data_IF_662071046720
#
_entry.id   IF_662071046720
#
_cell.length_a   1.000
_cell.length_b   1.000
_cell.length_c   1.000
_cell.angle_alpha   90.00
_cell.angle_beta   90.00
_cell.angle_gamma   90.00
#
_symmetry.space_group_name_H-M   'P 1'
#
loop_
_entity.id
_entity.type
_entity.pdbx_description
1 polymer ?
#
# COMPACT_ATOMS: atom_id res chain seq x y z
N UNK A 1 15.98 -0.12 4.96
CA UNK A 1 14.74 -0.82 5.08
C UNK A 1 14.31 -0.88 3.64
N UNK A 2 14.96 -2.14 2.81
CA UNK A 2 14.69 -1.62 1.20
C UNK A 2 13.31 -2.40 0.72
N UNK A 3 12.57 -1.92 1.78
CA UNK A 3 10.56 -2.73 1.35
C UNK A 3 9.85 -1.40 0.42
N UNK A 4 9.82 -1.99 -0.62
CA UNK A 4 9.09 -1.80 -1.76
C UNK A 4 7.36 -1.47 -1.46
N UNK A 5 6.89 -0.33 -1.57
CA UNK A 5 5.84 -0.10 -1.33
C UNK A 5 4.89 0.36 -2.84
N UNK A 6 3.88 -0.59 -2.94
CA UNK A 6 2.82 -0.65 -4.07
C UNK A 6 1.40 -0.44 -3.76
N UNK A 7 1.46 0.82 -4.53
CA UNK A 7 0.18 1.64 -4.19
C UNK A 7 -0.62 1.67 -6.01
N UNK A 8 -1.73 0.76 -6.04
CA UNK A 8 -2.28 0.14 -7.21
C UNK A 8 -3.75 0.09 -6.97
N UNK A 9 -4.25 0.41 -8.26
CA UNK A 9 -6.26 -0.35 -8.51
C UNK A 9 -6.69 -1.28 -8.88
N UNK A 10 -7.05 -2.08 -8.00
CA UNK A 10 -7.57 -3.33 -8.11
C UNK A 10 -8.39 -3.60 -8.98
N UNK A 11 -8.87 -4.99 -9.72
CA UNK A 11 -9.87 -4.98 -10.68
C UNK A 11 -11.40 -4.24 -9.91
N UNK A 12 -12.01 -4.63 -8.85
CA UNK A 12 -12.67 -3.68 -8.33
C UNK A 12 -13.26 -1.88 -8.24
N UNK A 13 -11.87 -1.70 -8.78
CA UNK A 13 -11.89 0.04 -8.90
C UNK A 13 -11.22 0.40 -7.77
N UNK A 14 -11.01 0.14 -6.84
CA UNK A 14 -10.48 0.69 -5.59
C UNK A 14 -9.18 0.44 -5.32
N UNK A 15 -8.76 1.13 -5.19
CA UNK A 15 -6.89 1.94 -4.52
C UNK A 15 -6.92 1.14 -3.32
N UNK A 16 -5.33 0.45 -3.06
CA UNK A 16 -4.96 -0.78 -2.33
C UNK A 16 -3.34 -0.40 -2.55
N UNK A 17 -2.94 -0.88 -1.05
CA UNK A 17 -1.14 -1.14 -1.06
C UNK A 17 -0.82 -2.01 -0.15
N UNK A 18 0.52 -2.55 -1.29
CA UNK A 18 1.21 -3.70 -0.35
C UNK A 18 2.54 -3.27 -0.03
N UNK A 19 3.47 -3.81 0.93
CA UNK A 19 4.70 -3.06 1.46
C UNK A 19 5.21 -4.98 1.59
N UNK A 20 6.13 -4.60 0.72
CA UNK A 20 6.97 -6.08 0.50
C UNK A 20 8.40 -6.10 0.64
N UNK A 21 8.88 -6.97 2.05
CA UNK A 21 10.13 -6.66 1.96
C UNK A 21 11.20 -7.16 1.05
N UNK A 22 12.52 -6.93 1.15
CA UNK A 22 13.33 -7.48 0.05
C UNK A 22 13.72 -8.75 -0.07
N UNK A 23 12.94 -9.54 0.71
CA UNK A 23 12.97 -11.42 0.27
C UNK A 23 11.68 -11.39 -0.63
N UNK A 24 10.96 -10.54 -1.12
CA UNK A 24 9.99 -11.01 -1.69
C UNK A 24 8.54 -11.14 -0.91
N UNK A 25 8.93 -11.06 0.14
CA UNK A 25 7.73 -11.66 1.50
C UNK A 25 6.99 -10.46 1.88
N UNK A 26 5.39 -9.87 1.03
CA UNK A 26 4.25 -9.11 1.84
C UNK A 26 4.30 -9.08 2.95
N UNK A 27 4.80 -7.91 3.69
CA UNK A 27 4.87 -7.58 5.54
C UNK A 27 3.23 -6.89 6.19
N UNK A 28 3.64 -6.25 4.79
CA UNK A 28 1.84 -5.19 5.16
C UNK A 28 1.42 -5.02 3.76
N UNK A 29 -0.26 -5.01 4.07
CA UNK A 29 -1.15 -4.71 2.95
C UNK A 29 -2.33 -3.71 3.65
N UNK A 30 -2.80 -3.03 2.35
CA UNK A 30 -4.43 -2.28 3.14
C UNK A 30 -5.35 -3.97 3.31
N UNK A 31 -6.07 -3.19 4.56
CA UNK A 31 -6.60 -4.16 4.85
C UNK A 31 -8.39 -4.11 4.27
N UNK A 32 -8.83 -2.95 3.21
CA UNK A 32 -9.88 -2.60 2.47
C UNK A 32 -9.18 -1.92 1.14
N UNK A 33 -10.30 -1.71 0.59
CA UNK A 33 -9.97 -0.90 -0.86
C UNK A 33 -10.54 0.09 -0.32
N UNK A 34 -10.00 1.47 -1.25
CA UNK A 34 -10.53 2.63 -1.17
C UNK A 34 -10.97 3.41 -2.21
N UNK A 35 -11.81 3.86 -2.52
CA UNK A 35 -12.49 4.92 -3.56
C UNK A 35 -11.19 6.05 -4.09
N UNK A 36 -10.70 6.69 -3.01
CA UNK A 36 -9.64 7.70 -3.23
C UNK A 36 -8.05 7.29 -2.87
N UNK A 37 -7.26 7.26 -3.66
CA UNK A 37 -6.38 7.60 -3.96
C UNK A 37 -5.56 7.77 -2.48
N UNK A 38 -5.97 8.97 -2.45
CA UNK A 38 -5.25 10.38 -1.17
C UNK A 38 -5.71 9.04 0.17
N UNK A 39 -6.40 8.71 0.43
CA UNK A 39 -7.05 7.68 1.59
C UNK A 39 -6.33 6.84 1.95
N UNK A 40 -6.38 5.49 0.32
CA UNK A 40 -4.91 4.72 0.51
C UNK A 40 -3.82 4.98 0.76
N UNK A 41 -3.29 6.01 0.26
CA UNK A 41 -1.75 6.76 0.53
C UNK A 41 -2.29 7.16 2.35
N UNK A 42 -2.91 7.88 2.76
CA UNK A 42 -3.13 8.15 3.97
C UNK A 42 -2.95 7.17 5.10
N UNK A 43 -3.49 6.15 4.53
CA UNK A 43 -3.71 4.68 4.74
C UNK A 43 -2.12 4.32 5.53
N UNK A 44 -1.41 4.13 3.98
CA UNK A 44 -0.18 3.40 4.01
C UNK A 44 0.60 3.91 5.13
N UNK A 45 0.65 5.48 5.10
CA UNK A 45 1.45 6.51 5.62
C UNK A 45 1.29 6.26 7.32
N UNK A 46 0.22 5.91 7.51
CA UNK A 46 -0.39 5.26 9.12
C UNK A 46 0.66 3.79 9.58
N UNK A 47 0.89 3.45 8.23
CA UNK A 47 1.54 2.08 8.29
C UNK A 47 2.98 2.30 8.15
N UNK A 48 3.20 3.14 7.91
CA UNK A 48 4.76 3.25 7.68
C UNK A 48 5.10 4.00 7.18
N UNK A 49 4.97 4.12 5.79
CA UNK A 49 5.21 4.33 3.80
C UNK A 49 5.40 6.19 4.40
N UNK A 50 6.53 6.25 4.23
CA UNK A 50 7.02 7.93 4.08
C UNK A 50 6.83 8.58 3.06
N UNK A 51 6.50 8.08 1.59
CA UNK A 51 6.97 8.92 0.34
C UNK A 51 8.27 7.94 0.27
N UNK A 52 8.35 7.57 -1.02
CA UNK A 52 9.29 7.04 -1.99
C UNK A 52 9.87 8.41 -2.89
#
# INVERSE_FOLDING_TARGET
MNDTWDIYKDNAGEWRWNRTAPNGRIVGASSQGYVNRVDCVSNAQRNGYTGS
#
